data_IF_998124788437
#
_entry.id   IF_998124788437
#
_cell.length_a   1.000
_cell.length_b   1.000
_cell.length_c   1.000
_cell.angle_alpha   90.00
_cell.angle_beta   90.00
_cell.angle_gamma   90.00
#
_symmetry.space_group_name_H-M   'P 1'
#
loop_
_entity.id
_entity.type
_entity.pdbx_description
1 polymer ?
#
# COMPACT_ATOMS: atom_id res chain seq x y z
N UNK A 1 52.75 0.70 14.77
CA UNK A 1 51.57 0.13 15.39
C UNK A 1 50.18 0.82 15.66
N UNK A 2 50.34 1.96 16.08
CA UNK A 2 48.98 2.71 16.57
C UNK A 2 48.29 3.57 14.85
N UNK A 3 49.21 4.06 14.12
CA UNK A 3 49.24 3.97 12.65
C UNK A 3 48.45 3.24 11.90
N UNK A 4 48.74 1.93 11.72
CA UNK A 4 48.12 1.02 10.92
C UNK A 4 46.30 0.35 11.90
N UNK A 5 46.47 0.78 12.90
CA UNK A 5 45.37 0.29 13.36
C UNK A 5 44.27 1.54 13.03
N UNK A 6 44.31 2.95 13.11
CA UNK A 6 43.72 3.73 13.12
C UNK A 6 42.98 3.69 11.45
N UNK A 7 44.22 3.41 10.60
CA UNK A 7 44.06 3.21 8.84
C UNK A 7 43.15 2.33 9.17
N UNK A 8 43.14 0.88 9.50
CA UNK A 8 42.08 -0.32 9.24
C UNK A 8 40.71 0.19 9.80
N UNK A 9 40.63 1.07 11.09
CA UNK A 9 39.41 1.20 11.55
C UNK A 9 38.81 2.43 11.00
N UNK A 10 39.34 3.23 10.18
CA UNK A 10 38.79 4.32 8.80
C UNK A 10 38.17 3.44 7.74
N UNK A 11 39.11 2.58 7.39
CA UNK A 11 38.72 1.83 6.07
C UNK A 11 37.41 0.43 6.31
N UNK A 12 37.81 0.04 7.82
CA UNK A 12 36.36 -0.31 8.09
C UNK A 12 35.14 0.36 8.07
N UNK A 13 35.06 1.39 8.47
CA UNK A 13 34.09 2.54 9.25
C UNK A 13 33.72 2.82 7.35
N UNK A 14 34.14 3.17 6.63
CA UNK A 14 33.99 3.70 5.22
C UNK A 14 33.50 2.66 4.56
N UNK A 15 33.64 1.12 4.20
CA UNK A 15 33.02 0.57 4.28
C UNK A 15 31.78 0.03 4.62
N UNK A 16 31.43 0.16 5.87
CA UNK A 16 30.27 -0.04 6.47
C UNK A 16 29.22 1.08 5.59
N UNK A 17 29.72 2.09 5.77
CA UNK A 17 29.21 3.77 5.47
C UNK A 17 28.48 2.95 4.24
N UNK A 18 29.34 2.72 3.12
CA UNK A 18 29.07 2.61 2.06
C UNK A 18 27.99 1.37 1.38
N UNK A 19 28.17 0.35 2.65
CA UNK A 19 27.11 -0.46 2.79
C UNK A 19 25.31 0.99 2.92
N UNK A 20 24.93 1.22 3.25
CA UNK A 20 24.08 2.20 3.65
C UNK A 20 23.62 3.26 2.42
N UNK A 21 24.31 3.17 1.83
CA UNK A 21 24.66 4.18 0.43
C UNK A 21 23.88 3.36 -0.95
N UNK A 22 23.36 2.21 -1.12
CA UNK A 22 22.88 1.44 -1.80
C UNK A 22 21.48 1.23 -1.18
N UNK A 23 20.21 2.34 -2.18
CA UNK A 23 18.71 1.78 -1.90
C UNK A 23 18.82 0.36 -2.59
N UNK A 24 18.18 -0.19 -1.28
CA UNK A 24 17.63 -1.47 -2.22
C UNK A 24 16.26 -1.05 -2.43
N UNK A 25 16.43 -1.19 -3.78
CA UNK A 25 15.14 -0.64 -4.90
C UNK A 25 14.05 -1.61 -4.01
N UNK A 26 13.14 -1.49 -3.08
CA UNK A 26 12.23 -2.14 -2.61
C UNK A 26 11.42 -1.47 -3.34
N UNK A 27 10.92 -2.55 -4.90
CA UNK A 27 9.12 -2.71 -5.31
C UNK A 27 8.60 -2.73 -4.17
N UNK A 28 8.06 -1.52 -4.26
CA UNK A 28 6.26 -1.58 -3.29
C UNK A 28 5.27 -1.96 -4.12
N UNK A 29 5.04 -3.04 -4.73
CA UNK A 29 3.95 -3.37 -5.24
C UNK A 29 2.69 -3.20 -3.95
N UNK A 30 2.08 -1.51 -4.29
CA UNK A 30 1.29 -1.22 -3.68
C UNK A 30 -0.03 -1.81 -3.92
N UNK A 31 -0.18 -2.18 -5.11
CA UNK A 31 -1.64 -2.50 -5.70
C UNK A 31 -1.74 -4.39 -5.93
N UNK A 32 -0.73 -4.88 -5.03
CA UNK A 32 -1.11 -6.25 -4.51
C UNK A 32 -2.33 -6.95 -3.96
N UNK A 33 -2.83 -8.06 -3.88
CA UNK A 33 -3.63 -8.43 -2.72
C UNK A 33 -2.93 -8.11 -1.52
N UNK A 34 -1.68 -8.46 -1.02
CA UNK A 34 -1.05 -8.72 0.07
C UNK A 34 -0.49 -7.23 0.29
N UNK A 35 -1.50 -5.86 -0.81
CA UNK A 35 -0.68 -4.88 -0.24
C UNK A 35 -0.88 -3.77 0.61
N UNK A 36 -0.62 -2.50 0.72
CA UNK A 36 -0.77 -1.95 1.85
C UNK A 36 -2.31 -1.23 1.51
N UNK A 37 -2.51 -0.96 -0.33
CA UNK A 37 -3.96 -0.28 -0.80
C UNK A 37 -5.01 -1.80 -0.18
N UNK A 38 -4.68 -2.62 -0.56
CA UNK A 38 -5.96 -3.91 -0.18
C UNK A 38 -5.66 -3.86 1.70
N UNK A 39 -4.80 -3.81 2.42
CA UNK A 39 -4.75 -3.78 3.33
C UNK A 39 -5.91 -2.80 4.60
N UNK A 40 -5.75 -1.16 3.73
CA UNK A 40 -6.42 -0.17 4.04
C UNK A 40 -7.91 -0.72 3.35
N UNK A 41 -8.36 -1.12 2.30
CA UNK A 41 -9.38 -1.29 1.69
C UNK A 41 -10.35 -2.73 2.85
N UNK A 42 -9.65 -3.19 3.65
CA UNK A 42 -10.09 -4.43 4.42
C UNK A 42 -10.39 -4.05 5.45
N UNK A 43 -9.20 -2.83 6.03
CA UNK A 43 -10.18 -1.84 7.19
C UNK A 43 -10.64 -0.67 6.77
N UNK A 44 -10.77 -0.25 5.62
CA UNK A 44 -12.49 0.51 5.53
C UNK A 44 -13.62 -0.20 5.44
N UNK A 45 -13.78 -1.92 5.09
CA UNK A 45 -14.75 -2.36 4.89
C UNK A 45 -15.24 -2.57 6.45
N UNK A 46 -14.23 -2.98 7.15
CA UNK A 46 -14.35 -3.78 9.02
C UNK A 46 -14.67 -2.35 9.79
N UNK A 47 -14.48 -0.91 9.52
CA UNK A 47 -14.75 0.28 10.32
C UNK A 47 -15.81 0.76 9.34
N UNK A 48 -16.41 0.20 8.63
CA UNK A 48 -17.64 0.89 7.58
C UNK A 48 -17.18 2.48 7.43
N UNK A 49 -15.54 2.50 7.05
CA UNK A 49 -15.00 3.94 7.01
C UNK A 49 -13.98 4.39 5.69
N UNK A 50 -14.71 4.54 4.95
CA UNK A 50 -14.46 5.06 3.31
C UNK A 50 -13.24 5.79 3.43
N UNK A 51 -12.60 6.63 4.21
CA UNK A 51 -11.19 7.53 4.70
C UNK A 51 -10.62 6.94 4.27
N UNK A 52 -10.19 5.24 5.18
CA UNK A 52 -9.04 4.52 4.81
C UNK A 52 -8.75 4.25 3.36
N UNK A 53 -9.86 4.32 2.35
CA UNK A 53 -9.33 4.13 1.31
C UNK A 53 -8.71 5.43 0.02
N UNK A 54 -9.89 6.84 0.73
CA UNK A 54 -9.66 7.88 -0.07
C UNK A 54 -7.72 8.29 -0.26
N UNK A 55 -7.55 8.10 0.85
CA UNK A 55 -6.19 8.20 0.67
C UNK A 55 -5.14 7.90 -0.54
N UNK A 56 -5.87 6.71 -1.08
CA UNK A 56 -5.27 6.16 -2.23
C UNK A 56 -5.52 6.56 -3.28
N UNK A 57 -6.48 7.23 -3.68
CA UNK A 57 -7.03 7.58 -4.62
C UNK A 57 -6.61 9.35 -5.12
N UNK A 58 -7.08 9.66 -6.62
CA UNK A 58 -6.65 11.21 -6.62
C UNK A 58 -8.19 11.82 -6.48
N UNK A 59 -7.89 12.95 -5.72
CA UNK A 59 -8.92 14.17 -5.06
C UNK A 59 -10.50 14.25 -6.68
N UNK A 60 -9.93 13.97 -7.51
CA UNK A 60 -10.84 14.17 -8.67
C UNK A 60 -12.02 12.56 -8.79
N UNK A 61 -11.03 11.67 -8.29
CA UNK A 61 -11.86 10.34 -8.04
C UNK A 61 -11.86 9.74 -6.96
N UNK A 62 -12.03 10.65 -6.01
CA UNK A 62 -12.53 10.19 -4.63
C UNK A 62 -14.07 10.02 -4.50
N UNK A 63 -15.31 10.80 -5.25
CA UNK A 63 -16.36 10.57 -5.25
C UNK A 63 -16.43 9.06 -6.03
N UNK A 64 -15.90 8.40 -7.07
CA UNK A 64 -16.11 7.51 -7.73
C UNK A 64 -16.11 6.39 -6.65
N UNK A 65 -14.91 6.00 -5.70
CA UNK A 65 -14.43 5.28 -4.71
C UNK A 65 -15.35 5.26 -3.79
N UNK A 66 -15.93 6.32 -3.38
CA UNK A 66 -17.08 6.40 -2.21
C UNK A 66 -18.34 5.93 -2.70
N UNK A 67 -18.58 6.18 -3.76
CA UNK A 67 -19.85 5.39 -4.72
C UNK A 67 -20.08 3.92 -4.59
N UNK A 68 -18.37 3.21 -5.26
CA UNK A 68 -18.33 1.89 -5.17
C UNK A 68 -18.01 1.33 -3.87
N UNK A 69 -17.86 2.10 -2.62
CA UNK A 69 -17.87 1.80 -1.27
C UNK A 69 -18.94 1.67 -1.17
N UNK A 70 -20.31 2.76 -0.81
CA UNK A 70 -21.70 2.49 -0.46
C UNK A 70 -22.25 1.35 -1.28
N UNK A 71 -22.43 1.03 -2.32
CA UNK A 71 -22.73 -0.05 -2.99
C UNK A 71 -21.84 -1.13 -2.57
N UNK A 72 -20.85 -1.78 -2.10
CA UNK A 72 -20.40 -2.60 -1.68
C UNK A 72 -21.09 -2.95 0.20
N UNK A 73 -21.14 -1.70 0.91
CA UNK A 73 -22.12 -1.70 1.88
C UNK A 73 -23.43 -1.92 1.99
N UNK A 74 -24.05 -2.10 0.67
CA UNK A 74 -25.30 -2.43 0.80
C UNK A 74 -25.84 -3.79 0.71
N UNK A 75 -24.80 -4.52 0.23
CA UNK A 75 -25.11 -5.72 -0.57
C UNK A 75 -23.94 -6.89 0.21
N UNK A 76 -22.95 -6.55 0.89
CA UNK A 76 -22.28 -7.21 1.85
C UNK A 76 -22.82 -7.99 2.72
N UNK A 77 -23.42 -7.86 3.36
CA UNK A 77 -24.42 -8.29 4.51
C UNK A 77 -25.48 -9.30 3.93
N UNK A 78 -25.65 -9.15 2.92
CA UNK A 78 -26.77 -10.07 2.22
C UNK A 78 -26.41 -11.69 2.24
N UNK A 79 -25.35 -12.26 2.18
CA UNK A 79 -24.88 -13.40 2.21
C UNK A 79 -23.09 -13.31 2.58
N UNK A 80 -22.62 -14.95 2.72
CA UNK A 80 -21.54 -14.92 2.81
C UNK A 80 -20.61 -15.29 1.28
N UNK A 81 -21.45 -15.76 0.32
CA UNK A 81 -21.19 -14.99 -1.24
C UNK A 81 -21.37 -14.01 -1.64
N UNK A 82 -22.56 -13.21 -1.32
CA UNK A 82 -22.55 -11.68 -1.82
C UNK A 82 -21.46 -10.89 -0.83
N UNK A 83 -20.68 -10.70 0.35
CA UNK A 83 -19.66 -10.47 1.06
C UNK A 83 -18.46 -10.43 -0.36
N UNK A 84 -17.98 -11.97 -0.45
CA UNK A 84 -16.95 -12.24 -0.72
C UNK A 84 -17.17 -11.80 -2.67
N UNK A 85 -17.87 -11.63 -2.86
CA UNK A 85 -17.81 -10.35 -4.58
C UNK A 85 -18.02 -8.97 -4.13
N UNK A 86 -18.40 -8.62 -3.32
CA UNK A 86 -18.57 -6.96 -3.32
C UNK A 86 -17.31 -6.80 -2.23
N UNK A 87 -16.35 -7.23 -1.28
CA UNK A 87 -15.08 -7.31 -1.05
C UNK A 87 -14.32 -7.47 -2.47
N UNK A 88 -14.31 -8.51 -3.10
CA UNK A 88 -13.59 -8.57 -4.33
C UNK A 88 -13.69 -7.32 -5.29
N UNK A 89 -15.10 -7.03 -5.61
CA UNK A 89 -15.26 -5.66 -6.31
C UNK A 89 -14.94 -4.51 -5.58
N UNK A 90 -14.72 -4.11 -4.45
CA UNK A 90 -14.05 -3.06 -3.87
C UNK A 90 -12.50 -3.04 -4.34
N UNK A 91 -12.00 -3.99 -4.04
CA UNK A 91 -10.30 -4.22 -4.15
C UNK A 91 -9.99 -4.36 -5.44
N UNK A 92 -10.29 -4.65 -6.54
CA UNK A 92 -10.41 -4.48 -8.07
C UNK A 92 -10.27 -3.26 -8.47
N UNK A 93 -11.72 -2.65 -8.03
CA UNK A 93 -11.79 -1.04 -8.63
C UNK A 93 -11.01 -0.44 -7.74
N UNK A 94 -10.42 -0.58 -6.09
CA UNK A 94 -9.60 0.49 -5.97
C UNK A 94 -7.98 0.36 -6.36
N UNK A 95 -7.70 -0.68 -6.69
CA UNK A 95 -6.66 -0.94 -7.64
C UNK A 95 -6.17 -0.12 -8.88
N UNK A 96 -7.24 -0.39 -9.86
CA UNK A 96 -7.31 0.41 -11.23
C UNK A 96 -7.84 1.62 -10.81
N UNK A 97 -8.36 2.39 -9.62
CA UNK A 97 -8.16 3.86 -9.66
C UNK A 97 -6.56 4.24 -9.04
N UNK A 98 -5.93 3.43 -8.18
CA UNK A 98 -5.16 3.40 -7.72
C UNK A 98 -4.13 3.79 -8.62
N UNK A 99 -4.02 2.77 -9.58
CA UNK A 99 -2.63 2.70 -10.80
C UNK A 99 -3.05 3.51 -11.66
N UNK A 100 -4.05 4.21 -11.83
CA UNK A 100 -4.20 5.68 -12.58
C UNK A 100 -3.13 6.88 -12.26
N UNK A 101 -2.89 6.63 -10.98
CA UNK A 101 -1.77 7.78 -9.90
C UNK A 101 -0.51 7.90 -10.96
N UNK A 102 -0.23 6.98 -11.42
CA UNK A 102 1.29 6.69 -11.52
C UNK A 102 1.11 6.66 -13.15
N UNK A 103 0.58 7.67 -13.64
CA UNK A 103 0.63 7.77 -15.62
C UNK A 103 -0.04 9.58 -15.74
#
# INVERSE_FOLDING_TARGET
MRKNIMMTTGAVLAATGALFLNPLTASAHCDTMDGPVIGDAQKALAEENSSYIAKWVLPEREEDIEGIFAQVMEVRDDSPEAQKLADQYLFENLVRIHSEIFI
#
